data_IF_669212056892
#
_entry.id   IF_669212056892
#
_cell.length_a   1.000
_cell.length_b   1.000
_cell.length_c   1.000
_cell.angle_alpha   90.00
_cell.angle_beta   90.00
_cell.angle_gamma   90.00
#
_symmetry.space_group_name_H-M   'P 1'
#
loop_
_entity.id
_entity.type
_entity.pdbx_description
1 polymer ?
#
# COMPACT_ATOMS: atom_id res chain seq x y z
N UNK A 1 -19.45 31.37 13.97
CA UNK A 1 -19.34 30.85 12.74
C UNK A 1 -19.55 29.61 12.54
N UNK A 2 -20.46 28.53 11.74
CA UNK A 2 -20.38 27.35 11.68
C UNK A 2 -19.68 26.78 10.88
N UNK A 3 -18.89 24.95 10.98
CA UNK A 3 -18.23 24.98 11.04
C UNK A 3 -18.55 24.36 8.92
N UNK A 4 -19.47 24.42 8.80
CA UNK A 4 -19.48 23.91 7.21
C UNK A 4 -19.13 25.65 6.47
N UNK A 5 -20.05 26.80 7.28
CA UNK A 5 -19.44 28.36 6.72
C UNK A 5 -18.15 28.28 6.74
N UNK A 6 -17.27 28.53 7.34
CA UNK A 6 -16.25 28.20 7.66
C UNK A 6 -15.23 27.11 6.73
N UNK A 7 -15.72 26.18 6.48
CA UNK A 7 -15.07 25.21 5.45
C UNK A 7 -15.57 25.75 4.17
N UNK A 8 -16.45 26.37 3.75
CA UNK A 8 -17.01 27.33 2.37
C UNK A 8 -16.18 28.01 2.09
N UNK A 9 -15.93 28.83 2.85
CA UNK A 9 -15.07 30.25 3.08
C UNK A 9 -13.33 29.94 2.71
N UNK A 10 -13.02 29.27 3.57
CA UNK A 10 -11.23 28.69 2.87
C UNK A 10 -11.54 27.87 1.55
N UNK A 11 -12.56 27.16 0.92
CA UNK A 11 -12.22 26.37 -0.14
C UNK A 11 -12.23 27.71 -1.46
N UNK A 12 -13.26 28.52 -1.30
CA UNK A 12 -13.24 29.32 -1.84
C UNK A 12 -12.02 30.42 -1.69
N UNK A 13 -11.36 30.94 -0.74
CA UNK A 13 -10.11 30.96 -0.98
C UNK A 13 -8.69 30.63 -1.69
N UNK A 14 -9.15 29.54 -1.62
CA UNK A 14 -7.70 28.40 -2.16
C UNK A 14 -8.55 28.63 -3.74
N UNK A 15 -9.27 28.77 -4.35
CA UNK A 15 -10.33 28.83 -5.44
C UNK A 15 -9.27 30.17 -5.94
N UNK A 16 -9.87 31.08 -5.24
CA UNK A 16 -9.48 32.53 -5.71
C UNK A 16 -7.86 32.96 -5.58
N UNK A 17 -7.28 32.09 -4.72
CA UNK A 17 -5.56 32.18 -4.76
C UNK A 17 -5.04 31.74 -6.09
N UNK A 18 -5.53 30.73 -6.50
CA UNK A 18 -4.87 30.00 -7.98
C UNK A 18 -4.37 31.09 -8.58
N UNK A 19 -5.50 32.17 -9.11
CA UNK A 19 -5.41 32.75 -10.44
C UNK A 19 -4.41 33.95 -10.41
N UNK A 20 -3.84 34.49 -9.49
CA UNK A 20 -3.33 35.79 -9.14
C UNK A 20 -1.38 35.79 -8.57
N UNK A 21 -1.46 34.80 -7.39
CA UNK A 21 -0.15 35.43 -6.96
C UNK A 21 -0.08 33.91 -6.23
N UNK A 22 1.18 32.85 -6.97
CA UNK A 22 1.81 31.89 -6.10
C UNK A 22 2.10 31.82 -4.73
N UNK A 23 2.78 33.15 -4.72
CA UNK A 23 3.69 33.49 -3.03
C UNK A 23 2.17 33.50 -2.21
N UNK A 24 1.09 34.05 -2.09
CA UNK A 24 -0.03 33.98 -1.29
C UNK A 24 -0.76 32.81 -1.35
N UNK A 25 -0.76 31.91 -2.19
CA UNK A 25 -1.53 30.36 -1.85
C UNK A 25 -0.74 29.63 -1.08
N UNK A 26 0.76 29.50 -1.43
CA UNK A 26 1.85 29.23 -0.56
C UNK A 26 1.87 29.41 0.80
N UNK A 27 0.90 30.86 1.64
CA UNK A 27 0.85 30.77 3.26
C UNK A 27 -0.10 30.65 3.19
N UNK A 28 -1.12 30.73 2.43
CA UNK A 28 -2.28 30.30 3.33
C UNK A 28 -2.30 28.37 3.34
N UNK A 29 -1.35 27.73 2.61
CA UNK A 29 -1.39 26.37 2.64
C UNK A 29 -0.70 25.97 4.05
N UNK A 30 0.71 26.65 4.04
CA UNK A 30 1.28 26.64 4.99
C UNK A 30 0.88 27.12 6.44
N UNK A 31 -0.36 28.19 6.41
CA UNK A 31 -0.70 28.31 7.58
C UNK A 31 -1.29 26.99 8.72
N UNK A 32 -0.62 26.93 9.86
CA UNK A 32 -1.03 25.55 10.72
C UNK A 32 -1.78 25.91 11.56
N UNK A 33 -2.65 26.80 11.66
CA UNK A 33 -3.68 26.73 12.26
C UNK A 33 -5.49 26.65 11.53
N UNK A 34 -5.23 26.83 10.21
CA UNK A 34 -6.07 26.39 8.79
C UNK A 34 -5.61 25.14 8.73
N UNK A 35 -5.02 24.53 7.96
CA UNK A 35 -4.35 23.60 7.09
C UNK A 35 -3.56 22.48 8.04
N UNK A 36 -3.76 21.17 8.55
CA UNK A 36 -2.85 20.39 9.35
C UNK A 36 -1.65 20.33 8.74
N UNK A 37 -0.81 20.48 9.95
CA UNK A 37 0.94 20.67 10.03
C UNK A 37 1.45 19.24 9.25
N UNK A 38 2.73 18.95 8.73
CA UNK A 38 3.06 17.76 8.24
C UNK A 38 3.30 16.61 8.99
N UNK A 39 3.65 16.95 10.44
CA UNK A 39 3.15 16.64 11.79
C UNK A 39 2.28 15.47 11.84
N UNK A 40 0.80 16.10 12.06
CA UNK A 40 -0.45 15.90 12.06
C UNK A 40 -0.64 15.04 11.07
N UNK A 41 -0.35 14.84 9.81
CA UNK A 41 -0.87 14.65 8.44
C UNK A 41 -0.02 13.05 8.48
N UNK A 42 1.27 13.20 9.21
CA UNK A 42 2.25 11.69 9.50
C UNK A 42 1.38 11.18 10.47
N UNK A 43 0.97 11.90 11.72
CA UNK A 43 0.49 11.34 13.07
C UNK A 43 -1.26 10.05 11.97
N UNK A 44 -1.57 11.12 11.68
CA UNK A 44 -3.22 11.09 11.19
C UNK A 44 -2.83 9.36 10.20
N UNK A 45 -1.66 9.13 9.36
CA UNK A 45 -1.45 8.48 8.67
C UNK A 45 -0.94 7.11 9.23
N UNK A 46 -0.29 7.30 9.97
CA UNK A 46 0.27 6.72 11.51
C UNK A 46 -0.78 5.86 12.12
N UNK A 47 -1.91 6.54 12.22
CA UNK A 47 -2.81 6.10 13.21
C UNK A 47 -3.70 4.84 11.96
N UNK A 48 -3.83 5.41 11.13
CA UNK A 48 -5.05 4.72 9.78
C UNK A 48 -3.91 3.53 9.46
N UNK A 49 -2.41 3.87 9.02
CA UNK A 49 -2.14 2.37 9.01
C UNK A 49 -2.03 1.65 9.99
N UNK A 50 -1.78 1.88 10.97
CA UNK A 50 -1.51 1.24 12.39
C UNK A 50 -2.73 -0.20 12.45
N UNK A 51 -3.43 1.18 12.75
CA UNK A 51 -5.33 0.01 12.34
C UNK A 51 -5.71 -0.95 10.89
N UNK A 52 -4.93 -0.27 10.09
CA UNK A 52 -5.54 -1.48 8.66
C UNK A 52 -3.92 -2.23 8.20
N UNK A 53 -2.75 -2.37 9.04
CA UNK A 53 -1.94 -2.81 8.21
C UNK A 53 -0.52 -3.77 9.65
N UNK A 54 -0.92 -2.97 11.12
CA UNK A 54 -0.67 -3.25 11.96
C UNK A 54 0.62 -2.08 12.21
N UNK A 55 1.12 -2.40 13.27
CA UNK A 55 2.57 -1.69 13.32
C UNK A 55 3.83 -1.79 12.82
N UNK A 56 4.91 -1.48 12.61
CA UNK A 56 6.26 -1.96 12.27
C UNK A 56 6.96 -3.58 13.06
N UNK A 57 5.88 -3.57 14.06
CA UNK A 57 6.30 -4.76 15.00
C UNK A 57 6.07 -5.96 14.15
N UNK A 58 6.72 -6.96 14.32
CA UNK A 58 6.31 -8.16 13.32
C UNK A 58 5.14 -8.93 14.30
N UNK A 59 5.14 -8.98 15.07
CA UNK A 59 3.82 -9.10 15.60
C UNK A 59 2.47 -9.03 15.17
N UNK A 60 2.03 -7.68 15.41
CA UNK A 60 1.29 -6.86 14.67
C UNK A 60 0.79 -6.64 13.42
N UNK A 61 1.30 -7.62 12.81
CA UNK A 61 1.57 -7.28 11.20
C UNK A 61 1.29 -8.59 10.99
N UNK A 62 1.82 -9.61 11.24
CA UNK A 62 1.41 -11.08 11.33
C UNK A 62 -0.19 -11.07 12.07
N UNK A 63 -0.64 -10.86 12.92
CA UNK A 63 -1.60 -10.91 13.71
C UNK A 63 -2.94 -10.12 12.56
N UNK A 64 -2.42 -9.15 12.00
CA UNK A 64 -3.02 -8.45 10.41
C UNK A 64 -3.56 -9.34 9.27
N UNK A 65 -1.84 -9.33 9.17
CA UNK A 65 -2.25 -10.43 8.32
C UNK A 65 -3.29 -11.62 8.07
N UNK A 66 -3.00 -12.69 9.11
CA UNK A 66 -3.95 -13.80 9.78
C UNK A 66 -5.71 -13.29 9.67
N UNK A 67 -6.08 -12.48 10.40
CA UNK A 67 -7.22 -11.40 10.25
C UNK A 67 -8.09 -11.43 8.86
N UNK A 68 -6.72 -11.33 7.76
CA UNK A 68 -7.31 -10.94 6.28
C UNK A 68 -7.18 -12.32 5.71
N UNK A 69 -6.70 -13.24 6.05
CA UNK A 69 -6.32 -14.32 5.41
C UNK A 69 -8.27 -14.75 4.96
N UNK A 70 -9.09 -14.75 6.03
CA UNK A 70 -10.40 -15.28 6.13
C UNK A 70 -10.94 -14.54 4.90
N UNK A 71 -11.18 -12.94 4.83
CA UNK A 71 -11.74 -12.39 4.12
C UNK A 71 -10.93 -12.53 2.37
N UNK A 72 -9.93 -12.72 2.38
CA UNK A 72 -8.88 -13.32 1.12
C UNK A 72 -9.64 -14.69 0.20
N UNK A 73 -9.77 -15.15 1.39
CA UNK A 73 -10.25 -16.55 1.13
C UNK A 73 -11.59 -16.80 0.55
N UNK A 74 -12.56 -16.09 0.96
CA UNK A 74 -13.92 -16.00 1.28
C UNK A 74 -14.19 -15.49 0.00
N UNK A 75 -13.95 -13.99 -0.38
CA UNK A 75 -14.42 -13.09 -0.82
C UNK A 75 -13.92 -13.35 -2.17
N UNK A 76 -12.33 -13.34 -2.33
CA UNK A 76 -11.39 -13.11 -3.74
C UNK A 76 -11.02 -14.58 -4.13
N UNK A 77 -11.20 -16.08 -3.47
CA UNK A 77 -10.96 -17.20 -3.53
C UNK A 77 -9.23 -17.33 -3.50
N UNK A 78 -8.57 -16.41 -2.75
CA UNK A 78 -7.12 -16.06 -2.55
C UNK A 78 -7.06 -17.50 -1.57
N UNK A 79 -5.81 -18.52 -1.83
CA UNK A 79 -5.45 -18.85 -0.47
C UNK A 79 -3.78 -18.01 -0.82
N UNK A 80 -4.19 -17.82 1.06
CA UNK A 80 -2.52 -17.13 1.67
C UNK A 80 -2.20 -18.30 2.60
N UNK A 81 -1.06 -18.53 2.38
CA UNK A 81 0.08 -19.25 3.58
C UNK A 81 0.85 -18.65 4.33
N UNK A 82 0.83 -18.32 5.44
CA UNK A 82 1.92 -18.05 6.12
C UNK A 82 2.91 -19.03 6.85
N UNK A 83 4.17 -18.89 6.80
CA UNK A 83 5.04 -19.69 7.80
C UNK A 83 5.45 -18.51 8.59
N UNK A 84 5.65 -18.81 9.46
CA UNK A 84 6.39 -17.08 10.75
C UNK A 84 8.01 -17.18 11.13
N UNK A 85 8.41 -18.40 10.54
CA UNK A 85 10.10 -19.15 11.27
C UNK A 85 10.41 -19.68 9.89
N UNK A 86 11.31 -19.38 8.74
CA UNK A 86 11.52 -17.97 8.50
C UNK A 86 10.23 -17.15 8.51
N UNK A 87 9.34 -16.10 8.22
CA UNK A 87 8.76 -15.54 7.54
C UNK A 87 8.47 -15.41 6.03
N UNK A 88 7.77 -16.33 6.02
CA UNK A 88 7.08 -16.64 4.63
C UNK A 88 5.78 -16.07 3.97
N UNK A 89 5.27 -15.65 3.52
CA UNK A 89 3.95 -15.42 2.47
C UNK A 89 3.97 -15.64 1.27
N UNK A 90 2.59 -16.89 1.19
CA UNK A 90 2.93 -17.73 -0.43
C UNK A 90 1.35 -16.48 -0.84
N UNK A 91 0.93 -16.63 -1.53
CA UNK A 91 -0.34 -15.71 -2.39
C UNK A 91 -0.33 -16.35 -3.48
N UNK A 92 -2.00 -17.70 -3.16
CA UNK A 92 -2.15 -18.36 -4.46
C UNK A 92 -3.30 -18.33 -5.04
N UNK A 93 -3.80 -17.09 -5.73
CA UNK A 93 -4.54 -16.70 -7.16
C UNK A 93 -5.28 -18.22 -7.12
N UNK A 94 -6.42 -17.88 -7.99
CA UNK A 94 -7.10 -18.86 -8.63
C UNK A 94 -6.22 -19.32 -10.01
N UNK A 95 -6.17 -18.53 -10.72
CA UNK A 95 -5.36 -18.24 -12.15
C UNK A 95 -3.81 -18.98 -11.32
N UNK A 96 -3.03 -18.52 -10.66
CA UNK A 96 -1.30 -19.25 -10.13
C UNK A 96 -2.26 -20.78 -10.35
N UNK A 97 -2.76 -21.00 -9.28
CA UNK A 97 -3.22 -22.64 -9.24
C UNK A 97 -3.57 -23.21 -10.53
N UNK A 98 -4.59 -22.65 -11.06
CA UNK A 98 -4.72 -23.29 -12.48
C UNK A 98 -3.50 -23.12 -13.69
N UNK A 99 -3.39 -22.57 -13.57
CA UNK A 99 -1.49 -22.41 -14.59
C UNK A 99 -0.95 -23.95 -13.39
N UNK A 100 -0.38 -23.67 -12.53
CA UNK A 100 0.33 -24.63 -12.21
C UNK A 100 -0.28 -26.14 -12.49
N UNK A 101 -1.19 -26.23 -12.49
CA UNK A 101 -1.58 -27.53 -12.71
C UNK A 101 -0.99 -28.21 -14.32
N UNK A 102 -0.57 -27.22 -14.94
CA UNK A 102 -0.19 -27.74 -16.37
C UNK A 102 1.77 -28.30 -15.96
N UNK A 103 1.72 -29.29 -17.14
CA UNK A 103 2.70 -30.06 -16.64
C UNK A 103 4.51 -29.36 -17.05
N UNK A 104 4.23 -27.99 -17.97
CA UNK A 104 5.44 -27.37 -17.98
C UNK A 104 5.58 -25.68 -16.98
N UNK A 105 4.27 -25.39 -16.21
CA UNK A 105 3.94 -24.43 -15.14
C UNK A 105 4.28 -25.19 -13.90
N UNK A 106 4.33 -26.48 -13.66
CA UNK A 106 4.04 -27.21 -12.07
C UNK A 106 5.68 -26.62 -11.31
N UNK A 107 6.07 -26.42 -12.17
CA UNK A 107 8.00 -25.94 -11.69
C UNK A 107 8.34 -24.68 -11.45
N UNK A 108 6.95 -23.25 -11.98
CA UNK A 108 7.32 -21.94 -12.36
C UNK A 108 6.37 -21.46 -11.41
N UNK A 109 7.58 -20.70 -10.44
CA UNK A 109 7.29 -19.99 -9.29
C UNK A 109 7.31 -18.35 -9.80
N UNK A 110 6.08 -17.58 -9.50
CA UNK A 110 6.06 -16.07 -10.07
C UNK A 110 6.54 -15.27 -8.85
N UNK A 111 7.65 -14.83 -8.69
CA UNK A 111 7.88 -14.05 -6.89
C UNK A 111 7.76 -12.88 -7.98
N UNK A 112 6.72 -12.28 -7.63
CA UNK A 112 6.54 -10.50 -7.59
C UNK A 112 6.94 -10.28 -6.38
N UNK A 113 7.85 -9.05 -6.29
CA UNK A 113 8.86 -8.58 -5.82
C UNK A 113 8.87 -6.54 -5.60
N UNK A 114 7.72 -6.53 -6.31
CA UNK A 114 6.99 -5.04 -6.32
C UNK A 114 6.65 -4.22 -5.11
N UNK A 115 7.08 -5.11 -3.99
CA UNK A 115 6.79 -4.56 -2.34
C UNK A 115 7.78 -4.80 -1.53
N UNK A 116 9.40 -4.01 -1.83
CA UNK A 116 10.35 -4.14 -1.15
C UNK A 116 10.23 -2.54 -0.53
N UNK A 117 9.58 -2.03 -0.10
CA UNK A 117 9.54 -0.56 -0.11
C UNK A 117 10.95 -0.49 1.50
N UNK A 118 11.83 -0.19 1.14
CA UNK A 118 12.79 0.51 1.80
C UNK A 118 13.20 1.22 3.01
N UNK A 119 13.31 0.83 3.74
CA UNK A 119 12.98 2.34 4.76
C UNK A 119 12.77 3.47 4.55
N UNK A 120 13.43 3.73 3.24
CA UNK A 120 13.20 5.30 2.38
C UNK A 120 11.58 5.04 1.50
N UNK A 121 11.08 4.35 1.78
CA UNK A 121 9.80 4.10 1.20
C UNK A 121 10.33 4.00 -0.72
N UNK A 122 11.43 3.81 -0.98
CA UNK A 122 11.62 3.37 -2.40
C UNK A 122 11.11 1.98 -2.60
N UNK A 123 10.83 1.89 -3.55
CA UNK A 123 10.19 0.18 -4.26
C UNK A 123 11.39 0.01 -5.00
N UNK A 124 12.08 -1.65 -4.41
CA UNK A 124 13.03 -2.23 -4.77
C UNK A 124 12.27 -3.69 -5.01
N UNK A 125 12.97 -4.30 -6.20
CA UNK A 125 12.39 -5.29 -6.99
C UNK A 125 13.53 -6.47 -6.90
N UNK A 126 13.37 -6.97 -5.71
CA UNK A 126 14.61 -8.27 -5.42
C UNK A 126 13.42 -9.26 -6.75
N UNK A 127 14.18 -10.01 -7.72
CA UNK A 127 13.67 -11.15 -8.20
C UNK A 127 14.98 -12.02 -8.30
N UNK A 128 14.39 -13.13 -7.69
CA UNK A 128 15.47 -14.34 -7.52
C UNK A 128 14.52 -15.42 -8.28
N UNK A 129 15.42 -16.46 -9.44
CA UNK A 129 14.30 -17.38 -10.04
C UNK A 129 15.88 -17.97 -9.86
N UNK A 130 15.18 -19.63 -9.73
CA UNK A 130 16.11 -20.81 -10.81
C UNK A 130 15.12 -21.22 -11.27
N UNK A 131 15.76 -21.20 -12.97
CA UNK A 131 14.78 -22.09 -13.89
C UNK A 131 15.41 -22.55 -14.97
N UNK A 132 15.09 -23.90 -15.47
CA UNK A 132 15.67 -24.32 -16.82
C UNK A 132 15.30 -23.80 -18.28
N UNK A 133 14.13 -22.74 -18.37
CA UNK A 133 13.61 -22.64 -19.06
C UNK A 133 12.83 -21.11 -18.88
N UNK A 134 12.98 -19.85 -20.24
CA UNK A 134 12.70 -19.08 -20.17
C UNK A 134 11.40 -17.96 -19.39
N UNK A 135 12.07 -16.99 -18.52
CA UNK A 135 11.21 -15.88 -17.92
C UNK A 135 10.45 -15.06 -18.83
N UNK A 136 9.05 -14.84 -18.19
CA UNK A 136 8.14 -13.71 -19.01
C UNK A 136 8.02 -12.88 -17.78
N UNK A 137 8.54 -11.70 -17.95
CA UNK A 137 7.95 -10.48 -16.85
C UNK A 137 7.16 -9.68 -17.56
N UNK A 138 5.82 -9.33 -17.00
CA UNK A 138 4.95 -8.61 -17.31
C UNK A 138 4.99 -7.45 -16.38
N UNK A 139 5.50 -6.41 -16.81
CA UNK A 139 5.55 -5.34 -16.38
C UNK A 139 3.97 -4.70 -16.66
N UNK A 140 3.47 -4.53 -15.51
CA UNK A 140 1.58 -3.81 -15.90
C UNK A 140 1.97 -2.25 -14.69
N UNK A 141 2.37 -1.17 -15.72
CA UNK A 141 2.37 0.41 -14.98
C UNK A 141 1.01 0.85 -14.24
#
# INVERSE_FOLDING_TARGET
MTNATARNDHEMLLENCHETDNTKLSLVLANAQQNPTEHQVKHLYEIWRNSNFGSRDEDSMIKVLKEKIDFYKKEKQINIVIKENPLIVIILSRIMMRAHNEDFAREIVFVDSNGSCDQTNSCVTFMFCTAKIAQIARYIC
#
